data_IF_326119452297
#
_entry.id   IF_326119452297
#
_cell.length_a   1.000
_cell.length_b   1.000
_cell.length_c   1.000
_cell.angle_alpha   90.00
_cell.angle_beta   90.00
_cell.angle_gamma   90.00
#
_symmetry.space_group_name_H-M   'P 1'
#
loop_
_entity.id
_entity.type
_entity.pdbx_description
1 polymer ?
#
# COMPACT_ATOMS: atom_id res chain seq x y z
N UNK A 1 5.92 2.47 10.36
CA UNK A 1 6.10 3.60 10.32
C UNK A 1 5.66 3.95 9.31
N UNK A 2 6.65 4.40 8.00
CA UNK A 2 7.03 4.60 6.63
C UNK A 2 5.34 4.49 6.17
N UNK A 3 4.40 3.54 5.75
CA UNK A 3 3.20 3.21 4.87
C UNK A 3 2.26 3.90 5.25
N UNK A 4 1.66 4.16 6.93
CA UNK A 4 0.55 5.42 7.41
C UNK A 4 1.32 6.39 7.11
N UNK A 5 2.38 6.78 7.64
CA UNK A 5 2.89 8.41 7.61
C UNK A 5 2.84 8.64 5.94
N UNK A 6 3.43 8.43 4.95
CA UNK A 6 3.31 8.61 3.61
C UNK A 6 1.60 8.39 3.15
N UNK A 7 0.45 7.74 3.37
CA UNK A 7 -0.84 7.91 3.62
C UNK A 7 -1.40 9.32 3.65
N UNK A 8 -0.59 9.60 5.17
CA UNK A 8 -0.91 10.59 5.72
C UNK A 8 -0.37 11.94 5.13
N UNK A 9 1.07 11.58 4.70
CA UNK A 9 1.38 12.89 3.50
C UNK A 9 0.36 13.28 2.49
N UNK A 10 0.34 12.04 1.81
CA UNK A 10 -1.13 11.99 0.52
C UNK A 10 -2.54 13.20 1.48
N UNK A 11 -2.60 12.79 2.44
CA UNK A 11 -4.18 12.95 2.60
C UNK A 11 -3.76 14.99 2.70
N UNK A 12 -2.30 15.10 3.13
CA UNK A 12 -1.89 16.73 3.13
C UNK A 12 -1.61 17.22 1.96
N UNK A 13 -1.69 16.63 0.85
CA UNK A 13 -1.09 16.63 -0.50
C UNK A 13 0.39 17.01 -0.80
N UNK A 14 0.98 16.44 0.17
CA UNK A 14 2.32 16.49 0.14
C UNK A 14 2.87 15.12 -0.47
N UNK A 15 2.61 14.80 -2.06
CA UNK A 15 2.65 14.22 -2.52
C UNK A 15 4.48 13.32 -2.86
N UNK A 16 5.25 14.05 -2.85
CA UNK A 16 6.69 14.01 -3.31
C UNK A 16 7.68 13.55 -1.67
N UNK A 17 6.69 14.25 -0.85
CA UNK A 17 7.23 13.70 0.76
C UNK A 17 6.42 12.39 0.54
N UNK A 18 5.10 11.98 0.68
CA UNK A 18 5.00 10.66 0.51
C UNK A 18 6.01 9.93 -0.06
N UNK A 19 5.82 9.83 -1.51
CA UNK A 19 6.94 9.30 -2.48
C UNK A 19 8.11 8.67 -1.48
N UNK A 20 8.67 10.09 -0.77
CA UNK A 20 10.01 9.93 -0.39
C UNK A 20 9.98 9.02 1.06
N UNK A 21 8.73 9.12 1.45
CA UNK A 21 8.85 8.01 2.40
C UNK A 21 8.56 6.92 2.32
N UNK A 22 7.76 6.81 1.14
CA UNK A 22 7.06 5.03 0.54
C UNK A 22 8.63 4.47 0.01
N UNK A 23 9.65 5.24 -0.56
CA UNK A 23 10.91 4.66 -1.24
C UNK A 23 11.77 4.73 0.20
N UNK A 24 11.66 5.13 1.32
CA UNK A 24 12.83 4.71 2.88
C UNK A 24 11.83 3.75 3.57
N UNK A 25 10.61 3.61 3.23
CA UNK A 25 10.44 2.53 3.76
C UNK A 25 9.95 0.91 3.30
N UNK A 26 10.41 1.45 1.33
CA UNK A 26 10.59 -0.11 0.83
C UNK A 26 12.11 -0.58 1.04
N UNK A 27 13.16 0.67 0.99
CA UNK A 27 14.56 0.14 1.50
C UNK A 27 14.41 -0.52 3.25
N UNK A 28 13.98 -0.25 4.02
CA UNK A 28 13.77 -0.96 5.41
C UNK A 28 13.48 -2.21 5.32
N UNK A 29 12.57 -2.03 4.44
CA UNK A 29 11.90 -3.52 4.49
C UNK A 29 12.76 -5.13 3.31
N UNK A 30 12.90 -4.03 2.67
CA UNK A 30 14.12 -5.31 2.25
C UNK A 30 15.48 -5.54 3.01
N UNK A 31 16.17 -4.32 3.96
CA UNK A 31 17.28 -4.89 5.07
C UNK A 31 16.60 -5.99 5.69
N UNK A 32 15.06 -5.85 5.99
CA UNK A 32 14.06 -7.03 7.11
C UNK A 32 13.70 -8.01 6.98
N UNK A 33 13.67 -7.88 5.09
CA UNK A 33 13.28 -9.23 4.84
C UNK A 33 12.00 -8.90 4.78
N UNK A 34 11.12 -7.94 5.55
CA UNK A 34 9.77 -7.70 5.89
C UNK A 34 8.86 -7.83 4.64
N UNK A 35 8.31 -8.81 3.60
CA UNK A 35 7.52 -9.19 3.03
C UNK A 35 6.01 -8.69 2.89
N UNK A 36 6.04 -8.53 3.58
CA UNK A 36 4.22 -8.36 3.71
C UNK A 36 4.40 -6.79 3.75
N UNK A 37 5.38 -6.23 4.64
CA UNK A 37 5.41 -4.65 4.30
C UNK A 37 5.65 -4.01 2.79
N UNK A 38 6.98 -4.99 2.52
CA UNK A 38 7.00 -4.68 0.66
C UNK A 38 6.03 -4.72 -0.03
N UNK A 39 5.33 -5.23 -0.24
CA UNK A 39 4.44 -5.91 -0.86
C UNK A 39 3.05 -4.58 -1.04
N UNK A 40 2.67 -3.98 0.64
CA UNK A 40 2.18 -3.13 0.51
C UNK A 40 2.63 -1.90 0.41
N UNK A 41 4.21 -1.47 0.51
CA UNK A 41 4.50 -0.32 -0.25
C UNK A 41 4.94 -0.21 -1.62
N UNK A 42 5.08 -1.60 -2.41
CA UNK A 42 5.56 -1.58 -3.70
C UNK A 42 4.07 -1.24 -4.05
N UNK A 43 2.60 -1.65 -3.88
CA UNK A 43 1.38 -0.95 -4.31
C UNK A 43 1.01 0.37 -4.13
N UNK A 44 0.99 0.86 -2.89
CA UNK A 44 1.46 2.40 -2.73
C UNK A 44 2.19 3.42 -3.39
N UNK A 45 3.56 3.13 -3.97
CA UNK A 45 4.11 3.34 -5.10
C UNK A 45 3.84 3.57 -6.18
N UNK A 46 3.11 1.96 -6.46
CA UNK A 46 2.31 1.97 -7.71
C UNK A 46 1.37 2.77 -7.76
N UNK A 47 0.03 2.97 -7.04
CA UNK A 47 -0.97 3.83 -7.23
C UNK A 47 -0.28 5.53 -7.26
N UNK A 48 0.86 6.31 -7.06
CA UNK A 48 1.15 7.02 -7.13
C UNK A 48 2.00 7.79 -8.36
N UNK A 49 2.42 6.62 -8.60
CA UNK A 49 3.69 6.50 -9.95
C UNK A 49 2.55 7.40 -11.28
N UNK A 50 2.91 8.68 -11.90
CA UNK A 50 2.22 9.38 -12.83
C UNK A 50 3.17 8.23 -14.43
N UNK A 51 4.19 7.65 -13.93
CA UNK A 51 4.42 6.75 -15.08
C UNK A 51 3.85 5.48 -14.95
N UNK A 52 3.22 4.55 -16.18
CA UNK A 52 2.50 3.58 -16.21
C UNK A 52 3.15 2.42 -16.37
N UNK A 53 4.40 2.27 -16.87
CA UNK A 53 5.77 0.97 -16.83
C UNK A 53 6.08 1.40 -15.57
N UNK A 54 5.91 2.05 -14.88
CA UNK A 54 6.89 2.10 -13.52
C UNK A 54 5.84 1.72 -12.93
N UNK A 55 4.31 1.93 -12.72
CA UNK A 55 3.54 1.56 -12.14
C UNK A 55 3.41 -0.37 -11.79
N UNK A 56 2.91 -0.43 -13.65
CA UNK A 56 3.25 -1.86 -13.67
C UNK A 56 3.97 -2.91 -13.17
N UNK A 57 5.63 -2.45 -13.05
CA UNK A 57 6.76 -2.96 -13.00
C UNK A 57 6.46 -2.69 -10.88
N UNK A 58 5.79 -2.07 -10.41
CA UNK A 58 5.66 -2.31 -8.70
C UNK A 58 5.13 -3.24 -8.78
N UNK A 59 3.82 -3.22 -9.43
CA UNK A 59 2.73 -3.80 -9.43
C UNK A 59 3.28 -5.78 -9.60
N UNK A 60 3.96 -5.65 -10.55
CA UNK A 60 4.57 -7.00 -11.28
C UNK A 60 5.61 -7.27 -9.65
N UNK A 61 6.35 -6.78 -8.79
CA UNK A 61 7.02 -7.38 -7.81
C UNK A 61 6.36 -7.27 -6.73
N UNK A 62 5.47 -6.32 -6.41
CA UNK A 62 3.78 -6.49 -5.65
C UNK A 62 3.77 -8.27 -6.03
N UNK A 63 2.79 -8.54 -6.57
CA UNK A 63 2.40 -9.47 -6.84
C UNK A 63 3.58 -10.97 -6.49
N UNK A 64 4.73 -10.65 -7.10
CA UNK A 64 5.29 -11.68 -6.92
C UNK A 64 5.89 -12.27 -5.05
N UNK A 65 5.49 -11.01 -4.31
CA UNK A 65 5.40 -11.14 -2.76
C UNK A 65 4.01 -11.87 -2.57
N UNK A 66 3.26 -11.26 -3.04
CA UNK A 66 1.93 -12.16 -2.65
C UNK A 66 2.35 -13.75 -2.98
N UNK A 67 2.62 -13.83 -4.43
CA UNK A 67 3.20 -16.03 -4.69
C UNK A 67 3.58 -15.97 -3.84
N UNK A 68 4.82 -15.66 -3.33
CA UNK A 68 5.18 -16.32 -2.44
C UNK A 68 4.95 -16.62 -0.84
N UNK A 69 4.19 -15.24 -0.41
CA UNK A 69 3.18 -15.49 0.89
C UNK A 69 2.28 -16.69 0.83
N UNK A 70 1.69 -17.03 -0.31
CA UNK A 70 0.46 -17.70 -0.87
C UNK A 70 1.30 -19.28 -1.03
N UNK A 71 2.37 -19.51 -1.36
CA UNK A 71 2.88 -20.97 -1.21
C UNK A 71 3.18 -21.27 0.13
N UNK A 72 3.62 -20.02 1.11
CA UNK A 72 3.89 -20.43 2.10
C UNK A 72 2.51 -21.06 3.43
N UNK A 73 1.36 -20.98 2.67
CA UNK A 73 0.23 -21.09 3.21
C UNK A 73 -0.13 -22.26 2.90
N UNK A 74 0.12 -23.41 4.35
CA UNK A 74 -0.72 -25.19 3.56
C UNK A 74 -1.59 -25.06 3.54
N UNK A 75 -2.52 -24.58 4.50
CA UNK A 75 -4.29 -24.81 4.56
C UNK A 75 -4.66 -23.79 3.23
N UNK A 76 -5.35 -24.39 2.04
CA UNK A 76 -6.06 -24.30 1.08
C UNK A 76 -6.80 -23.36 1.22
N UNK A 77 -8.02 -23.27 2.52
CA UNK A 77 -8.60 -22.17 2.64
C UNK A 77 -8.21 -21.17 2.89
N UNK A 78 -6.78 -21.04 4.39
CA UNK A 78 -6.32 -19.72 4.27
C UNK A 78 -5.65 -19.54 3.00
N UNK A 79 -5.22 -20.30 2.18
CA UNK A 79 -4.53 -19.74 1.06
C UNK A 79 -5.68 -18.52 0.19
N UNK A 80 -6.87 -19.37 0.12
CA UNK A 80 -8.13 -18.45 -0.48
C UNK A 80 -8.29 -17.49 -0.38
N UNK A 81 -9.05 -17.54 1.17
CA UNK A 81 -9.09 -16.59 2.13
C UNK A 81 -8.10 -15.30 1.60
N UNK A 82 -7.02 -15.12 1.92
CA UNK A 82 -5.49 -14.91 1.62
C UNK A 82 -5.91 -14.21 0.48
N UNK A 83 -5.56 -15.05 -0.52
CA UNK A 83 -5.90 -14.18 -2.23
C UNK A 83 -7.06 -13.33 -2.54
N UNK A 84 -8.32 -13.55 -1.50
CA UNK A 84 -8.90 -12.48 -1.89
C UNK A 84 -9.27 -11.19 -1.07
N UNK A 85 -8.03 -11.34 -0.14
CA UNK A 85 -7.64 -9.95 0.48
C UNK A 85 -6.73 -9.24 0.12
N UNK A 86 -6.00 -9.92 -0.49
CA UNK A 86 -4.59 -9.20 -1.47
C UNK A 86 -5.53 -8.31 -2.86
N UNK A 87 -6.02 -9.56 -3.59
CA UNK A 87 -6.51 -9.06 -4.85
C UNK A 87 -7.05 -7.70 -4.55
N UNK A 88 -7.82 -7.11 -3.64
CA UNK A 88 -8.72 -5.97 -3.29
C UNK A 88 -7.86 -4.46 -3.66
N UNK A 89 -8.10 -3.63 -4.37
CA UNK A 89 -7.78 -2.54 -4.52
C UNK A 89 -7.55 -1.78 -2.87
N UNK A 90 -5.81 -1.14 -2.93
CA UNK A 90 -6.48 -0.30 -1.52
C UNK A 90 -6.96 1.28 -2.54
N UNK A 91 -8.34 0.67 -1.85
CA UNK A 91 -8.91 2.12 -1.79
C UNK A 91 -8.37 3.64 -1.17
N UNK A 92 -7.64 4.54 -1.47
CA UNK A 92 -7.72 5.66 -0.30
C UNK A 92 -9.10 5.93 0.30
N UNK A 93 -8.52 6.11 1.71
CA UNK A 93 -9.62 5.66 2.84
C UNK A 93 -10.32 7.28 2.68
N UNK A 94 -11.19 7.09 1.68
CA UNK A 94 -11.98 8.22 2.18
C UNK A 94 -13.13 8.12 3.11
N UNK A 95 -12.44 8.75 4.07
CA UNK A 95 -13.74 9.36 5.37
C UNK A 95 -14.33 10.04 5.12
N UNK A 96 -15.77 9.35 4.97
CA UNK A 96 -17.19 10.14 5.25
C UNK A 96 -17.00 11.75 6.07
N UNK A 97 -17.06 12.59 4.41
CA UNK A 97 -16.97 14.15 4.63
C UNK A 97 -18.20 13.99 5.76
N UNK A 98 -18.00 14.34 6.81
CA UNK A 98 -18.71 15.03 8.06
C UNK A 98 -19.22 16.08 7.84
N UNK A 99 -20.18 16.41 7.30
CA UNK A 99 -20.77 17.97 6.90
C UNK A 99 -21.09 18.24 8.87
N UNK A 100 -20.16 19.30 9.48
CA UNK A 100 -20.19 19.94 10.50
C UNK A 100 -20.53 21.24 9.86
N UNK A 101 -21.46 21.70 9.59
CA UNK A 101 -21.78 23.07 9.30
C UNK A 101 -22.00 23.84 11.18
N UNK A 102 -21.32 23.88 11.43
CA UNK A 102 -21.94 24.87 13.13
C UNK A 102 -22.44 25.80 13.22
N UNK A 103 -23.95 25.69 13.62
CA UNK A 103 -24.64 26.68 13.80
C UNK A 103 -23.94 28.17 14.79
N UNK A 104 -23.50 29.02 13.90
CA UNK A 104 -23.60 30.18 14.62
C UNK A 104 -24.80 30.49 15.55
N UNK A 105 -24.57 30.45 17.02
CA UNK A 105 -25.23 31.08 17.93
C UNK A 105 -24.72 32.16 18.83
#
# INVERSE_FOLDING_TARGET
MYLLYGQALLQTGRKDAALASLRGGLAVADELGARRVRWRLLRALAELSDDAAEADRLLVEAQAEIDWLLAEIPSEELRASFARLSARPSAPAALPQTAAGLPSA
#
